data_IF_192851274389
#
_entry.id   IF_192851274389
#
_cell.length_a   1.000
_cell.length_b   1.000
_cell.length_c   1.000
_cell.angle_alpha   90.00
_cell.angle_beta   90.00
_cell.angle_gamma   90.00
#
_symmetry.space_group_name_H-M   'P 1'
#
loop_
_entity.id
_entity.type
_entity.pdbx_description
1 polymer ?
#
# COMPACT_ATOMS: atom_id res chain seq x y z
N UNK A 1 5.10 -7.71 -7.31
CA UNK A 1 4.42 -7.47 -6.70
C UNK A 1 4.29 -5.65 -6.59
N UNK A 2 3.98 -4.86 -6.38
CA UNK A 2 4.16 -3.34 -6.28
C UNK A 2 3.97 -2.76 -4.88
N UNK A 3 4.30 -1.89 -4.05
CA UNK A 3 3.99 -1.54 -2.85
C UNK A 3 3.71 -0.06 -3.30
N UNK A 4 2.69 0.35 -2.82
CA UNK A 4 3.12 2.37 -2.89
C UNK A 4 2.43 2.81 -1.53
N UNK A 5 3.73 3.59 -1.14
CA UNK A 5 3.26 4.54 0.38
C UNK A 5 2.54 5.86 0.08
N UNK A 6 1.76 5.84 0.92
CA UNK A 6 0.86 7.17 0.68
C UNK A 6 -0.78 7.14 0.46
N UNK A 7 -1.51 7.94 0.58
CA UNK A 7 -2.66 7.90 0.21
C UNK A 7 -3.51 9.18 0.11
N UNK A 8 -3.04 9.97 -0.69
CA UNK A 8 -3.29 11.11 -1.38
C UNK A 8 -3.61 11.61 -3.10
N UNK A 9 -3.78 11.88 -3.99
CA UNK A 9 -4.16 12.29 -5.17
C UNK A 9 -3.14 11.38 -5.97
N UNK A 10 -1.55 11.64 -5.96
CA UNK A 10 -0.61 11.38 -6.62
C UNK A 10 -0.77 9.62 -6.45
N UNK A 11 -0.63 8.91 -5.04
CA UNK A 11 -0.11 8.19 -4.61
C UNK A 11 -1.57 6.83 -5.38
N UNK A 12 -2.76 7.34 -5.11
CA UNK A 12 -4.26 6.76 -5.61
C UNK A 12 -3.65 6.73 -7.58
N UNK A 13 -3.91 8.09 -8.25
CA UNK A 13 -3.46 7.88 -9.54
C UNK A 13 -2.23 7.05 -10.14
N UNK A 14 -1.45 7.17 -9.46
CA UNK A 14 -0.14 5.89 -9.65
C UNK A 14 -0.62 4.74 -9.82
N UNK A 15 -1.12 4.12 -8.32
CA UNK A 15 -1.65 3.23 -7.74
C UNK A 15 -2.48 2.55 -9.07
N UNK A 16 -3.28 3.30 -9.43
CA UNK A 16 -4.37 2.71 -10.76
C UNK A 16 -3.67 2.62 -12.12
N UNK A 17 -2.68 3.87 -12.21
CA UNK A 17 -1.76 3.74 -13.13
C UNK A 17 -0.70 2.58 -13.65
N UNK A 18 -0.40 2.03 -12.25
CA UNK A 18 0.70 0.57 -12.47
C UNK A 18 -0.47 -0.64 -12.32
N UNK A 19 -1.44 -0.82 -12.06
CA UNK A 19 -2.31 -1.71 -11.27
C UNK A 19 -3.01 -2.23 -13.32
N UNK A 20 -2.45 -1.71 -14.43
CA UNK A 20 -2.49 -2.04 -15.88
C UNK A 20 -1.49 -2.76 -16.06
N UNK A 21 -0.30 -2.72 -15.36
CA UNK A 21 0.87 -3.66 -15.47
C UNK A 21 1.29 -4.66 -14.34
N UNK A 22 1.26 -4.52 -12.80
CA UNK A 22 1.67 -5.27 -11.56
C UNK A 22 -0.25 -6.26 -11.56
N UNK A 23 0.68 -7.52 -11.41
CA UNK A 23 -0.04 -8.56 -10.53
C UNK A 23 -1.07 -7.89 -9.23
N UNK A 24 -0.46 -7.45 -8.63
CA UNK A 24 -1.33 -7.09 -7.34
C UNK A 24 -0.46 -5.58 -7.05
N UNK A 25 -1.09 -4.89 -6.00
CA UNK A 25 -0.71 -3.57 -5.31
C UNK A 25 -1.16 -3.55 -4.09
N UNK A 26 -0.02 -3.49 -3.28
CA UNK A 26 -0.20 -3.03 -1.64
C UNK A 26 -0.30 -1.19 -1.58
N UNK A 27 -1.03 -1.01 -0.99
CA UNK A 27 -1.12 0.60 -0.63
C UNK A 27 -1.05 0.71 0.75
N UNK A 28 0.33 1.39 1.50
CA UNK A 28 0.73 1.49 2.93
C UNK A 28 0.40 2.48 3.19
N UNK A 29 -0.62 2.85 4.08
CA UNK A 29 -1.28 4.21 4.81
C UNK A 29 -1.06 4.19 5.85
N UNK A 30 -0.63 5.07 6.65
CA UNK A 30 -0.32 5.38 8.24
C UNK A 30 -1.74 5.73 9.14
N UNK A 31 -2.99 6.08 8.47
CA UNK A 31 -3.81 6.62 8.86
C UNK A 31 -5.33 5.24 8.31
N UNK A 32 -6.74 6.04 9.24
CA UNK A 32 -7.53 4.97 8.74
C UNK A 32 -8.05 5.64 7.69
N UNK A 33 -7.95 6.81 7.25
CA UNK A 33 -8.35 7.73 6.22
C UNK A 33 -7.50 8.17 5.12
N UNK A 34 -8.02 8.85 4.36
CA UNK A 34 -7.48 9.16 3.18
C UNK A 34 -7.68 10.44 2.63
N UNK A 35 -6.78 11.38 2.10
CA UNK A 35 -6.86 12.91 1.24
C UNK A 35 -6.70 12.78 -0.18
N UNK A 36 -7.16 11.97 -0.09
CA UNK A 36 -6.92 11.53 -1.81
C UNK A 36 -9.00 12.08 -2.00
N UNK A 37 -9.25 12.82 -3.34
CA UNK A 37 -10.04 13.02 -4.05
C UNK A 37 -11.19 11.71 -3.54
N UNK A 38 -12.42 11.84 -3.53
CA UNK A 38 -13.41 10.92 -3.33
C UNK A 38 -13.44 10.10 -4.86
N UNK A 39 -13.23 10.43 -5.68
CA UNK A 39 -13.58 9.54 -6.62
C UNK A 39 -12.54 8.79 -7.01
N UNK A 40 -11.27 9.29 -6.90
CA UNK A 40 -9.94 8.15 -6.48
C UNK A 40 -10.11 6.98 -5.89
N UNK A 41 -10.65 7.59 -4.05
CA UNK A 41 -10.45 6.44 -3.16
C UNK A 41 -11.56 5.63 -3.82
N UNK A 42 -12.81 5.99 -4.29
CA UNK A 42 -13.16 5.00 -4.81
C UNK A 42 -13.00 3.68 -6.15
N UNK A 43 -12.43 4.72 -7.08
CA UNK A 43 -11.97 3.89 -7.89
C UNK A 43 -10.00 3.17 -7.54
N UNK A 44 -9.67 3.50 -6.94
CA UNK A 44 -8.81 2.31 -5.56
C UNK A 44 -9.75 1.04 -5.19
N UNK A 45 -10.74 1.45 -4.55
CA UNK A 45 -11.22 0.67 -3.40
C UNK A 45 -12.04 -0.69 -4.40
N UNK A 46 -12.05 -0.26 -5.17
CA UNK A 46 -13.57 -1.06 -6.57
C UNK A 46 -12.19 -1.82 -7.36
N UNK A 47 -10.46 -2.06 -7.36
CA UNK A 47 -10.05 -2.41 -7.98
C UNK A 47 -9.62 -3.41 -7.42
N UNK A 48 -9.78 -4.90 -7.85
CA UNK A 48 -9.61 -5.75 -7.28
C UNK A 48 -8.22 -6.14 -7.21
N UNK A 49 -7.10 -5.30 -7.78
CA UNK A 49 -5.57 -5.88 -7.84
C UNK A 49 -5.09 -4.93 -6.66
N UNK A 50 -5.73 -4.28 -6.10
CA UNK A 50 -5.16 -2.97 -5.16
C UNK A 50 -6.16 -3.59 -3.99
N UNK A 51 -4.62 -3.12 -2.80
CA UNK A 51 -5.00 -3.97 -1.50
C UNK A 51 -4.61 -2.52 -0.84
N UNK A 52 -5.92 -2.08 0.56
CA UNK A 52 -5.29 -0.70 1.24
C UNK A 52 -4.82 -1.54 2.29
N UNK A 53 -3.67 -1.40 2.81
CA UNK A 53 -3.21 -2.06 4.20
C UNK A 53 -3.06 -0.23 4.85
N UNK A 54 -4.38 0.16 5.58
CA UNK A 54 -4.10 0.96 6.90
C UNK A 54 -3.81 0.95 7.92
N UNK A 55 -3.47 2.11 9.04
CA UNK A 55 -3.06 2.14 10.27
C UNK A 55 -1.66 1.53 10.21
N UNK A 56 -0.68 1.38 8.74
CA UNK A 56 0.57 0.92 8.28
C UNK A 56 1.83 1.77 8.33
N UNK A 57 2.92 1.65 8.84
CA UNK A 57 4.09 2.40 8.20
C UNK A 57 5.11 0.97 8.23
N UNK A 58 5.82 1.77 6.76
CA UNK A 58 6.93 0.82 6.75
C UNK A 58 7.93 1.25 7.44
N UNK A 59 8.77 0.13 8.37
CA UNK A 59 9.64 0.57 9.36
C UNK A 59 11.12 0.30 8.50
N UNK A 60 11.12 -1.02 7.63
CA UNK A 60 12.43 -1.73 7.27
C UNK A 60 12.03 -2.03 5.73
N UNK A 61 12.81 -1.93 4.96
CA UNK A 61 13.25 -2.80 3.40
C UNK A 61 13.93 -3.78 3.44
N UNK A 62 13.56 -5.49 3.69
CA UNK A 62 14.65 -6.06 3.72
C UNK A 62 14.87 -6.97 2.34
N UNK A 63 16.29 -6.88 1.97
CA UNK A 63 16.67 -6.91 0.66
C UNK A 63 17.43 -8.96 0.81
N UNK A 64 16.93 -9.41 1.45
CA UNK A 64 17.50 -11.28 1.43
C UNK A 64 17.73 -11.39 0.65
N UNK A 65 18.15 -12.56 -0.01
CA UNK A 65 18.25 -13.54 -0.93
C UNK A 65 17.05 -14.09 -1.93
N UNK A 66 16.20 -14.20 -1.57
CA UNK A 66 15.03 -15.28 -2.31
C UNK A 66 13.52 -14.07 -2.53
N UNK A 67 13.36 -13.43 -2.17
CA UNK A 67 12.71 -12.02 -2.25
C UNK A 67 12.53 -10.86 -1.41
N UNK A 68 12.12 -9.44 -1.50
CA UNK A 68 11.96 -8.34 -1.38
C UNK A 68 10.67 -8.25 -0.18
N UNK A 69 10.98 -8.30 1.12
CA UNK A 69 9.82 -7.91 2.27
C UNK A 69 10.28 -6.44 2.64
N UNK A 70 8.97 -5.99 3.00
CA UNK A 70 8.88 -4.65 3.86
C UNK A 70 8.20 -5.28 5.19
N UNK A 71 8.85 -4.86 5.95
CA UNK A 71 8.71 -5.04 7.37
C UNK A 71 7.57 -3.60 8.11
N UNK A 72 6.57 -4.19 8.27
CA UNK A 72 5.02 -3.82 8.76
C UNK A 72 5.48 -2.94 9.82
N UNK A 73 5.01 -1.88 10.48
CA UNK A 73 4.35 -1.71 11.95
C UNK A 73 3.03 -0.80 11.96
N UNK A 74 1.68 -1.83 12.71
CA UNK A 74 0.49 -1.35 12.86
C UNK A 74 0.71 0.06 13.62
N UNK A 75 0.13 1.35 13.82
CA UNK A 75 0.18 2.26 14.12
C UNK A 75 -1.05 2.00 15.38
N UNK A 76 -1.89 1.53 15.25
CA UNK A 76 -2.96 1.75 16.55
C UNK A 76 -2.53 0.69 17.72
N UNK A 77 -2.00 -0.67 16.96
CA UNK A 77 -1.33 -1.60 18.68
C UNK A 77 0.17 -1.89 18.59
N UNK A 78 0.53 -0.92 17.13
CA UNK A 78 2.74 -1.50 17.24
C UNK A 78 2.52 -3.07 16.69
N UNK A 79 2.10 -3.95 16.84
CA UNK A 79 2.01 -5.16 15.79
C UNK A 79 3.22 -4.79 15.25
N UNK A 80 4.02 -5.99 14.76
CA UNK A 80 4.92 -5.84 13.45
C UNK A 80 4.39 -7.27 12.68
N UNK A 81 4.38 -6.82 11.30
CA UNK A 81 4.14 -7.76 9.91
C UNK A 81 4.89 -7.91 8.91
N UNK A 82 5.00 -8.90 7.97
CA UNK A 82 5.76 -9.06 7.12
C UNK A 82 4.84 -8.87 5.36
N UNK A 83 5.20 -7.98 4.69
CA UNK A 83 4.41 -8.13 3.38
C UNK A 83 5.79 -8.39 2.28
N UNK A 84 5.66 -9.98 1.57
CA UNK A 84 6.73 -10.12 0.33
C UNK A 84 6.28 -8.80 -0.94
N UNK A 85 6.82 -8.59 -1.32
CA UNK A 85 6.26 -7.84 -2.77
C UNK A 85 7.47 -8.08 -3.72
#
# INVERSE_FOLDING_TARGET
>A
TVAVVGAGNTAFEESLFIAKYAAKIYIVHRREGFSADPILIERVKANAKIELLTNKVVEEIDFGSESRKLKLKDTSSGAQSELAV
#
